data_IF_431016704251
#
_entry.id   IF_431016704251
#
_cell.length_a   1.000
_cell.length_b   1.000
_cell.length_c   1.000
_cell.angle_alpha   90.00
_cell.angle_beta   90.00
_cell.angle_gamma   90.00
#
_symmetry.space_group_name_H-M   'P 1'
#
loop_
_entity.id
_entity.type
_entity.pdbx_description
1 polymer ?
#
# COMPACT_ATOMS: atom_id res chain seq x y z
N UNK A 1 38.16 32.18 -31.59
CA UNK A 1 37.69 32.41 -30.63
C UNK A 1 36.36 32.81 -29.98
N UNK A 2 36.34 33.52 -31.24
CA UNK A 2 34.05 34.74 -30.88
C UNK A 2 33.32 33.41 -31.09
N UNK A 3 33.46 31.90 -32.03
CA UNK A 3 32.49 31.37 -32.45
C UNK A 3 32.47 30.45 -31.06
N UNK A 4 33.47 29.95 -30.27
CA UNK A 4 33.71 28.84 -29.18
C UNK A 4 33.13 29.01 -28.13
N UNK A 5 33.13 30.52 -28.20
CA UNK A 5 33.15 31.64 -26.70
C UNK A 5 31.04 31.78 -26.90
N UNK A 6 30.73 32.10 -27.86
CA UNK A 6 29.34 32.27 -28.13
C UNK A 6 28.65 30.69 -27.54
N UNK A 7 29.59 29.75 -28.41
CA UNK A 7 28.97 27.90 -28.08
C UNK A 7 28.74 27.76 -26.35
N UNK A 8 29.65 27.96 -26.00
CA UNK A 8 30.13 28.00 -24.47
C UNK A 8 29.22 28.91 -23.46
N UNK A 9 28.67 30.28 -23.96
CA UNK A 9 27.59 31.14 -23.44
C UNK A 9 26.26 30.37 -23.47
N UNK A 10 25.82 29.74 -24.56
CA UNK A 10 24.72 29.34 -25.02
C UNK A 10 24.72 27.91 -24.13
N UNK A 11 25.58 27.09 -24.04
CA UNK A 11 25.60 25.88 -22.92
C UNK A 11 25.32 26.09 -21.72
N UNK A 12 26.05 27.60 -21.47
CA UNK A 12 25.92 27.56 -19.54
C UNK A 12 24.39 28.11 -19.54
N UNK A 13 23.75 29.15 -20.50
CA UNK A 13 22.46 29.73 -20.05
C UNK A 13 21.20 27.73 -20.05
N UNK A 14 21.35 27.02 -20.81
CA UNK A 14 21.00 26.36 -20.89
C UNK A 14 21.17 24.99 -19.79
N UNK A 15 22.44 25.30 -19.17
CA UNK A 15 22.72 24.56 -18.28
C UNK A 15 21.86 24.94 -16.96
N UNK A 16 22.13 26.51 -16.89
CA UNK A 16 21.35 27.64 -15.90
C UNK A 16 20.01 26.70 -16.06
N UNK A 17 19.13 26.92 -17.32
CA UNK A 17 17.74 26.41 -17.15
C UNK A 17 17.79 24.68 -16.89
N UNK A 18 18.66 24.07 -17.13
CA UNK A 18 18.24 22.89 -16.93
C UNK A 18 18.42 22.68 -14.87
N UNK A 19 19.31 23.30 -14.73
CA UNK A 19 19.32 23.49 -13.35
C UNK A 19 17.89 24.19 -12.30
N UNK A 20 17.34 24.94 -13.17
CA UNK A 20 15.95 25.45 -12.50
C UNK A 20 14.77 24.33 -13.18
N UNK A 21 15.53 23.63 -14.21
CA UNK A 21 13.86 22.86 -14.49
C UNK A 21 13.80 21.51 -13.24
N UNK A 22 15.25 21.39 -12.77
CA UNK A 22 15.55 20.64 -11.46
C UNK A 22 14.59 20.77 -10.39
N UNK A 23 14.83 22.17 -10.09
CA UNK A 23 14.57 22.56 -8.64
C UNK A 23 12.95 22.53 -8.62
N UNK A 24 12.51 23.26 -9.54
CA UNK A 24 11.05 23.47 -10.07
C UNK A 24 10.53 21.58 -10.29
N UNK A 25 10.75 21.23 -10.72
CA UNK A 25 10.56 19.37 -10.73
C UNK A 25 10.81 19.01 -9.16
N UNK A 26 11.82 18.98 -8.64
CA UNK A 26 12.26 18.79 -6.98
C UNK A 26 11.18 19.25 -6.12
N UNK A 27 10.64 20.46 -6.65
CA UNK A 27 9.76 21.52 -5.92
C UNK A 27 8.26 20.62 -6.24
N UNK A 28 8.32 20.41 -7.08
CA UNK A 28 6.88 20.12 -7.93
C UNK A 28 6.68 18.32 -6.83
N UNK A 29 7.52 17.68 -6.99
CA UNK A 29 7.43 16.57 -6.66
C UNK A 29 7.25 16.51 -4.73
N UNK A 30 7.90 17.18 -4.00
CA UNK A 30 7.69 17.40 -2.77
C UNK A 30 6.36 17.57 -2.29
N UNK A 31 5.56 18.57 -3.21
CA UNK A 31 4.29 19.15 -3.06
C UNK A 31 3.17 18.04 -3.13
N UNK A 32 3.73 17.57 -4.27
CA UNK A 32 2.79 15.97 -4.86
C UNK A 32 2.50 15.14 -3.90
N UNK A 33 3.63 14.62 -3.10
CA UNK A 33 4.02 13.74 -2.42
C UNK A 33 2.64 13.90 -0.97
N UNK A 34 3.02 15.50 -0.72
CA UNK A 34 2.26 16.03 0.38
C UNK A 34 1.04 15.97 0.41
N UNK A 35 0.20 15.77 -0.77
CA UNK A 35 -0.90 15.87 -1.67
C UNK A 35 -1.33 14.50 -1.14
N UNK A 36 -0.60 13.70 -1.81
CA UNK A 36 -0.86 12.07 -1.81
C UNK A 36 -1.38 11.58 -0.64
N UNK A 37 -0.23 12.02 0.56
CA UNK A 37 0.02 11.89 2.34
C UNK A 37 -1.23 12.32 2.59
N UNK A 38 -1.75 13.13 2.14
CA UNK A 38 -3.15 14.03 2.74
C UNK A 38 -4.50 12.80 2.75
N UNK A 39 -4.25 12.82 1.08
CA UNK A 39 -5.43 11.84 0.57
C UNK A 39 -5.62 10.35 1.06
N UNK A 40 -4.31 10.17 1.35
CA UNK A 40 -4.31 8.82 2.45
C UNK A 40 -4.61 8.79 3.37
N UNK A 41 -4.18 9.65 4.02
CA UNK A 41 -4.80 10.02 5.38
C UNK A 41 -6.38 9.99 5.73
N UNK A 42 -6.83 10.95 5.03
CA UNK A 42 -8.45 11.44 5.00
C UNK A 42 -8.91 10.20 4.68
N UNK A 43 -8.27 9.34 3.26
CA UNK A 43 -9.15 8.12 3.06
C UNK A 43 -8.90 7.27 3.95
N UNK A 44 -7.72 6.79 4.91
CA UNK A 44 -7.81 6.14 5.97
C UNK A 44 -8.67 6.47 7.07
N UNK A 45 -8.95 7.51 7.26
CA UNK A 45 -9.96 7.98 8.39
C UNK A 45 -11.59 7.61 7.81
N UNK A 46 -11.43 8.23 6.92
CA UNK A 46 -13.33 7.97 6.45
C UNK A 46 -13.46 5.99 6.50
N UNK A 47 -12.55 5.17 6.25
CA UNK A 47 -12.68 4.21 6.20
C UNK A 47 -12.52 3.20 7.38
N UNK A 48 -12.15 3.79 7.98
CA UNK A 48 -11.81 3.48 10.14
C UNK A 48 -13.30 4.04 10.90
N UNK A 49 -13.65 5.30 10.11
CA UNK A 49 -15.07 5.51 10.63
C UNK A 49 -16.37 5.04 10.00
N UNK A 50 -16.29 4.43 8.98
CA UNK A 50 -16.91 3.56 8.55
C UNK A 50 -17.50 2.54 9.12
N UNK A 51 -16.06 2.05 9.47
CA UNK A 51 -16.17 0.40 9.99
C UNK A 51 -16.53 0.36 11.23
N UNK A 52 -15.93 1.37 12.04
CA UNK A 52 -16.60 1.37 13.59
C UNK A 52 -18.34 1.81 13.55
N UNK A 53 -18.70 2.96 12.40
CA UNK A 53 -19.91 3.28 12.48
C UNK A 53 -20.96 1.58 12.34
N UNK A 54 -20.49 0.81 11.49
CA UNK A 54 -20.47 -0.36 10.78
C UNK A 54 -20.92 -1.21 11.76
N UNK A 55 -19.81 -1.28 12.65
CA UNK A 55 -19.84 -2.51 13.90
C UNK A 55 -20.69 -1.99 14.89
N UNK A 56 -20.84 -0.36 15.45
CA UNK A 56 -21.76 -0.20 16.48
C UNK A 56 -23.17 -0.07 16.17
N UNK A 57 -23.56 -0.26 14.81
CA UNK A 57 -25.06 -0.68 14.06
C UNK A 57 -25.21 -1.47 14.52
N UNK A 58 -24.20 -2.81 14.07
CA UNK A 58 -24.35 -4.22 14.29
C UNK A 58 -24.80 -4.42 15.92
N UNK A 59 -24.04 -3.77 16.45
CA UNK A 59 -23.62 -4.38 18.37
C UNK A 59 -25.40 -3.58 18.61
N UNK A 60 -25.63 -2.30 18.32
CA UNK A 60 -27.07 -1.88 18.64
C UNK A 60 -28.26 -2.18 18.36
N UNK A 61 -27.86 -3.48 17.02
CA UNK A 61 -28.93 -4.08 16.19
C UNK A 61 -29.14 -5.39 17.25
N UNK A 62 -28.75 -5.39 18.06
CA UNK A 62 -28.76 -6.74 19.27
C UNK A 62 -30.42 -6.91 19.71
N UNK A 63 -31.30 -7.73 19.96
CA UNK A 63 -32.66 -7.37 19.88
C UNK A 63 -32.76 -8.03 21.31
N UNK A 64 -33.55 -6.83 22.45
CA UNK A 64 -33.71 -7.00 23.61
C UNK A 64 -34.65 -7.81 24.07
N UNK A 65 -35.31 -8.66 22.78
CA UNK A 65 -36.08 -10.02 22.96
C UNK A 65 -35.93 -10.88 22.07
N UNK A 66 -35.81 -11.99 22.40
CA UNK A 66 -35.39 -13.07 21.18
C UNK A 66 -35.98 -13.35 20.16
N UNK A 67 -35.41 -13.12 19.06
CA UNK A 67 -36.57 -13.43 17.68
C UNK A 67 -37.31 -14.51 17.72
N UNK A 68 -38.69 -14.33 17.12
CA UNK A 68 -39.71 -15.31 17.24
C UNK A 68 -39.45 -16.65 16.70
N UNK A 69 -38.11 -16.85 15.80
CA UNK A 69 -37.72 -18.10 15.31
C UNK A 69 -36.95 -18.85 16.45
N UNK A 70 -36.23 -17.87 17.45
CA UNK A 70 -35.36 -18.24 18.53
C UNK A 70 -36.20 -18.93 19.92
N UNK A 71 -37.60 -18.51 19.74
CA UNK A 71 -38.48 -18.93 20.74
C UNK A 71 -39.60 -19.96 20.67
N UNK A 72 -39.27 -20.69 19.58
CA UNK A 72 -40.21 -22.19 19.21
C UNK A 72 -39.89 -23.16 20.35
N UNK A 73 -40.89 -23.71 21.00
CA UNK A 73 -40.76 -24.92 21.95
C UNK A 73 -40.76 -25.65 21.23
N UNK A 74 -40.67 -27.07 21.50
CA UNK A 74 -40.62 -28.41 21.02
C UNK A 74 -41.31 -29.00 21.18
N UNK A 75 -41.76 -29.81 19.94
CA UNK A 75 -43.09 -30.85 20.21
C UNK A 75 -42.96 -31.36 21.17
N UNK A 76 -42.11 -31.76 22.13
CA UNK A 76 -42.69 -32.62 23.14
C UNK A 76 -43.00 -31.48 24.32
N UNK A 77 -42.47 -30.30 24.66
CA UNK A 77 -42.83 -29.75 25.69
C UNK A 77 -44.56 -28.69 25.13
N UNK A 78 -44.97 -28.92 24.11
CA UNK A 78 -46.06 -28.52 23.61
C UNK A 78 -46.94 -30.07 23.91
N UNK A 79 -46.84 -30.97 23.83
CA UNK A 79 -47.11 -31.89 24.34
C UNK A 79 -47.36 -32.09 25.69
N UNK A 80 -46.52 -32.30 26.59
CA UNK A 80 -46.92 -31.95 27.79
C UNK A 80 -47.53 -30.83 28.38
N UNK A 81 -47.28 -29.82 27.44
CA UNK A 81 -48.47 -28.94 28.01
C UNK A 81 -49.99 -29.06 27.59
N UNK A 82 -49.99 -29.91 26.86
CA UNK A 82 -51.71 -30.24 26.32
C UNK A 82 -52.21 -31.28 27.22
N UNK A 83 -51.23 -32.41 28.07
CA UNK A 83 -51.18 -33.53 28.65
C UNK A 83 -51.87 -32.88 30.19
N UNK A 84 -51.02 -31.84 30.63
CA UNK A 84 -51.53 -30.33 31.80
C UNK A 84 -53.25 -29.92 31.50
N UNK A 85 -52.78 -29.91 30.06
CA UNK A 85 -54.47 -29.16 30.05
C UNK A 85 -55.68 -29.88 30.55
N UNK A 86 -55.38 -30.66 29.64
CA UNK A 86 -56.34 -31.80 29.81
C UNK A 86 -56.56 -32.49 30.47
N UNK A 87 -55.71 -32.74 31.91
CA UNK A 87 -55.86 -33.14 33.25
C UNK A 87 -56.43 -31.90 34.37
N UNK A 88 -56.34 -30.66 33.45
CA UNK A 88 -56.86 -29.21 34.28
C UNK A 88 -58.50 -29.59 34.37
N UNK A 89 -58.50 -29.69 32.64
CA UNK A 89 -60.30 -29.32 32.20
C UNK A 89 -61.00 -30.55 33.12
N UNK A 90 -60.36 -32.10 33.28
CA UNK A 90 -60.97 -32.88 33.64
C UNK A 90 -60.51 -32.93 35.11
N UNK A 91 -60.73 -31.94 35.76
CA UNK A 91 -60.80 -31.78 37.35
C UNK A 91 -59.91 -32.34 37.87
N UNK A 92 -58.79 -33.19 37.26
CA UNK A 92 -57.97 -33.56 38.02
C UNK A 92 -56.34 -32.58 38.30
N UNK A 93 -56.59 -32.09 39.35
CA UNK A 93 -55.55 -30.99 39.60
C UNK A 93 -54.61 -31.39 40.33
N UNK A 94 -54.22 -32.10 40.76
CA UNK A 94 -53.26 -32.83 41.91
C UNK A 94 -52.56 -33.54 40.77
N UNK A 95 -52.92 -34.40 39.66
CA UNK A 95 -52.40 -35.16 38.88
C UNK A 95 -51.66 -34.24 37.76
N UNK A 96 -52.58 -32.89 37.49
CA UNK A 96 -51.65 -32.01 36.58
C UNK A 96 -50.05 -31.03 37.46
N UNK A 97 -50.47 -31.36 38.35
CA UNK A 97 -48.80 -30.50 39.23
C UNK A 97 -47.77 -30.94 38.43
N UNK A 98 -47.28 -32.29 38.30
CA UNK A 98 -45.93 -32.71 38.23
C UNK A 98 -46.02 -32.83 36.53
N UNK A 99 -46.96 -32.68 35.59
CA UNK A 99 -46.95 -32.19 34.51
C UNK A 99 -46.25 -30.60 34.08
N UNK A 100 -46.80 -29.76 34.85
CA UNK A 100 -46.52 -28.40 34.90
C UNK A 100 -44.99 -28.20 35.49
N UNK A 101 -44.94 -28.59 36.25
CA UNK A 101 -43.42 -28.50 36.94
C UNK A 101 -42.60 -29.22 35.89
N UNK A 102 -43.07 -30.35 35.09
CA UNK A 102 -42.09 -30.37 34.13
C UNK A 102 -41.73 -30.01 33.01
N UNK A 103 -43.05 -29.20 32.96
CA UNK A 103 -43.10 -28.11 31.16
C UNK A 103 -42.36 -27.08 31.73
N UNK A 104 -42.37 -26.29 32.46
CA UNK A 104 -41.66 -25.69 33.08
C UNK A 104 -40.09 -25.71 33.01
N UNK A 105 -39.69 -26.82 33.56
CA UNK A 105 -38.45 -26.94 33.51
C UNK A 105 -37.92 -26.97 32.40
N UNK A 106 -38.29 -27.88 31.45
CA UNK A 106 -38.17 -28.10 29.96
C UNK A 106 -38.28 -26.81 29.28
N UNK A 107 -39.15 -25.66 29.32
CA UNK A 107 -39.36 -24.65 28.70
C UNK A 107 -38.43 -24.06 28.93
N UNK A 108 -38.05 -23.72 30.12
CA UNK A 108 -36.45 -22.89 31.23
C UNK A 108 -35.53 -23.55 30.01
N UNK A 109 -34.76 -24.95 30.31
CA UNK A 109 -33.95 -25.11 29.12
C UNK A 109 -33.64 -24.83 27.91
N UNK A 110 -35.15 -25.34 27.17
CA UNK A 110 -34.99 -25.30 26.06
C UNK A 110 -34.84 -24.03 25.63
N UNK A 111 -35.63 -22.73 26.18
CA UNK A 111 -35.14 -21.35 25.74
C UNK A 111 -33.93 -20.66 26.52
N UNK A 112 -32.61 -21.43 27.14
CA UNK A 112 -31.70 -20.62 27.34
C UNK A 112 -30.93 -21.46 26.06
N UNK A 113 -31.34 -23.28 25.96
CA UNK A 113 -30.54 -22.97 24.57
C UNK A 113 -30.65 -22.56 23.44
N UNK A 114 -31.81 -21.71 23.33
CA UNK A 114 -32.37 -21.09 21.89
C UNK A 114 -31.18 -20.01 21.95
N UNK A 115 -31.73 -19.22 23.57
CA UNK A 115 -30.75 -17.82 23.52
C UNK A 115 -29.12 -18.15 23.16
N UNK A 116 -28.77 -19.01 23.74
CA UNK A 116 -27.29 -19.73 23.61
C UNK A 116 -26.85 -19.64 22.09
N UNK A 117 -27.82 -20.52 21.40
CA UNK A 117 -27.86 -20.48 19.56
C UNK A 117 -27.81 -19.50 19.10
N UNK A 118 -28.52 -18.52 19.91
CA UNK A 118 -28.80 -17.00 18.60
C UNK A 118 -27.63 -16.35 19.11
N UNK A 119 -27.04 -16.02 20.38
CA UNK A 119 -25.84 -15.68 20.70
C UNK A 119 -24.55 -16.11 20.35
N UNK A 120 -24.16 -17.15 19.75
CA UNK A 120 -23.36 -17.93 19.16
C UNK A 120 -23.79 -17.19 17.57
N UNK A 121 -24.70 -17.32 16.95
CA UNK A 121 -24.98 -16.78 15.94
C UNK A 121 -24.54 -15.43 15.83
N UNK A 122 -25.02 -14.74 16.18
CA UNK A 122 -24.78 -13.40 16.19
C UNK A 122 -23.49 -12.85 16.60
N UNK A 123 -22.40 -13.44 17.54
CA UNK A 123 -21.27 -13.18 17.53
C UNK A 123 -20.19 -13.51 16.51
N UNK A 124 -20.79 -15.62 15.75
CA UNK A 124 -20.64 -15.51 14.34
C UNK A 124 -20.73 -14.31 13.00
N UNK A 125 -21.97 -13.71 13.24
CA UNK A 125 -21.67 -12.75 11.96
C UNK A 125 -20.91 -11.20 12.58
N UNK A 126 -20.43 -11.18 13.72
CA UNK A 126 -19.70 -10.06 13.93
C UNK A 126 -18.46 -10.09 13.38
N UNK A 127 -17.70 -11.17 14.37
CA UNK A 127 -16.42 -11.57 13.59
C UNK A 127 -16.34 -11.57 12.11
N UNK A 128 -17.40 -12.49 11.40
CA UNK A 128 -17.43 -11.99 9.98
C UNK A 128 -17.32 -10.70 9.65
N UNK A 129 -18.25 -10.30 10.37
CA UNK A 129 -17.84 -8.32 9.63
C UNK A 129 -16.41 -7.76 9.87
N UNK A 130 -15.81 -8.08 10.94
CA UNK A 130 -14.54 -7.84 11.45
C UNK A 130 -14.00 -8.29 10.34
N UNK A 131 -13.82 -9.17 10.24
CA UNK A 131 -12.82 -9.99 8.69
C UNK A 131 -12.94 -9.39 7.64
N UNK A 132 -14.47 -8.99 7.24
CA UNK A 132 -14.63 -8.58 6.16
C UNK A 132 -13.87 -6.66 5.98
N UNK A 133 -13.80 -5.74 7.45
CA UNK A 133 -13.53 -4.63 7.77
C UNK A 133 -12.02 -4.88 7.37
N UNK A 134 -11.14 -6.24 8.14
CA UNK A 134 -9.84 -6.58 8.02
C UNK A 134 -9.25 -6.23 6.39
N UNK A 135 -10.13 -7.39 5.85
CA UNK A 135 -9.98 -7.98 4.47
C UNK A 135 -9.70 -6.26 3.56
N UNK A 136 -10.71 -5.49 4.00
CA UNK A 136 -11.10 -4.17 3.12
C UNK A 136 -9.71 -3.40 3.54
N UNK A 137 -9.42 -3.14 5.07
CA UNK A 137 -7.99 -2.83 4.79
C UNK A 137 -6.70 -2.97 4.55
N UNK A 138 -7.09 -4.73 4.39
CA UNK A 138 -5.61 -4.98 3.42
C UNK A 138 -5.51 -4.26 1.64
N UNK A 139 -6.85 -4.38 1.10
CA UNK A 139 -7.11 -3.82 -0.39
C UNK A 139 -6.93 -2.52 -0.04
N UNK A 140 -7.23 -1.81 0.54
CA UNK A 140 -6.92 -0.28 1.03
C UNK A 140 -5.21 0.07 0.88
N UNK A 141 -4.69 -0.71 1.82
CA UNK A 141 -3.20 -0.60 2.18
C UNK A 141 -2.05 -1.03 0.78
N UNK A 142 -2.43 -2.13 0.06
CA UNK A 142 -2.33 -2.26 -1.29
C UNK A 142 -2.16 -1.44 -1.99
N UNK A 143 -3.02 -1.07 -1.96
CA UNK A 143 -3.53 -0.14 -3.12
C UNK A 143 -2.75 1.01 -3.40
N UNK A 144 -2.78 1.79 -1.97
CA UNK A 144 -1.99 2.68 -2.17
C UNK A 144 -0.39 2.64 -2.22
N UNK A 145 0.40 1.41 -1.22
CA UNK A 145 1.12 0.89 -1.87
C UNK A 145 1.83 0.90 -3.63
N UNK A 146 0.82 0.33 -4.24
CA UNK A 146 0.88 0.38 -5.60
C UNK A 146 1.07 1.63 -6.41
N UNK A 147 0.27 2.90 -5.68
CA UNK A 147 0.10 4.14 -5.64
C UNK A 147 1.58 4.80 -5.56
N UNK A 148 1.77 4.74 -4.51
CA UNK A 148 3.45 4.88 -3.94
C UNK A 148 4.87 4.69 -4.71
N UNK A 149 4.62 3.47 -5.26
CA UNK A 149 5.63 2.47 -6.16
C UNK A 149 5.50 3.55 -7.65
N UNK A 150 4.40 3.85 -7.83
CA UNK A 150 4.10 4.27 -9.37
C UNK A 150 4.91 6.11 -9.08
N UNK A 151 4.38 6.77 -8.09
CA UNK A 151 4.73 7.66 -7.91
C UNK A 151 6.19 8.07 -7.88
N UNK A 152 6.99 7.24 -7.21
CA UNK A 152 8.40 7.34 -6.39
C UNK A 152 9.23 6.74 -7.75
N UNK A 153 8.56 5.62 -8.54
CA UNK A 153 8.78 5.67 -10.12
C UNK A 153 9.15 6.58 -11.18
N UNK A 154 7.49 7.55 -11.06
CA UNK A 154 7.74 7.76 -12.40
C UNK A 154 9.31 9.46 -11.59
N UNK A 155 8.66 9.66 -10.38
CA UNK A 155 9.90 11.20 -9.54
C UNK A 155 10.97 10.57 -10.05
N UNK A 156 11.60 9.31 -9.85
CA UNK A 156 13.06 8.94 -10.25
C UNK A 156 12.97 9.06 -11.47
N UNK A 157 12.65 8.70 -12.70
CA UNK A 157 12.49 8.59 -13.92
C UNK A 157 12.85 10.08 -14.48
N UNK A 158 11.79 11.01 -13.89
CA UNK A 158 11.95 12.64 -14.37
C UNK A 158 13.43 13.09 -13.44
N UNK A 159 13.85 13.05 -12.49
CA UNK A 159 15.14 13.50 -11.80
C UNK A 159 16.08 13.13 -12.08
N UNK A 160 16.07 11.25 -12.78
CA UNK A 160 17.48 11.14 -13.42
C UNK A 160 17.76 11.66 -14.68
N UNK A 161 16.76 11.86 -15.56
CA UNK A 161 16.34 12.13 -16.75
C UNK A 161 17.42 13.81 -16.55
N UNK A 162 16.72 14.61 -15.92
CA UNK A 162 17.27 15.93 -15.73
C UNK A 162 18.67 16.07 -15.29
N UNK A 163 18.79 15.28 -13.95
CA UNK A 163 20.57 15.00 -13.22
C UNK A 163 21.23 14.73 -14.60
N UNK A 164 21.02 13.75 -15.42
CA UNK A 164 21.99 13.64 -16.89
C UNK A 164 21.88 14.47 -17.78
N UNK A 165 20.99 15.34 -17.98
CA UNK A 165 21.01 16.40 -18.99
C UNK A 165 22.15 17.39 -18.10
N UNK A 166 21.75 17.49 -17.01
CA UNK A 166 22.93 18.53 -16.17
C UNK A 166 24.33 17.86 -16.37
N UNK A 167 24.81 16.79 -16.00
CA UNK A 167 25.85 16.15 -16.22
C UNK A 167 26.31 16.60 -17.57
N UNK A 168 25.52 16.32 -18.46
CA UNK A 168 25.94 16.65 -19.79
C UNK A 168 26.30 17.84 -20.72
N UNK A 169 25.72 18.91 -20.05
CA UNK A 169 26.31 19.97 -20.16
C UNK A 169 27.59 20.56 -19.93
N UNK A 170 27.23 19.99 -18.36
CA UNK A 170 28.52 20.28 -17.32
C UNK A 170 30.27 19.31 -17.99
N UNK A 171 29.60 18.87 -18.43
CA UNK A 171 30.57 17.31 -19.40
C UNK A 171 31.49 17.76 -21.21
N UNK A 172 30.22 18.74 -21.41
CA UNK A 172 30.12 19.46 -22.73
C UNK A 172 31.37 21.30 -22.40
N UNK A 173 31.09 21.26 -21.60
CA UNK A 173 31.19 22.48 -21.39
C UNK A 173 32.79 22.60 -20.81
N UNK A 174 33.19 21.42 -19.84
CA UNK A 174 34.70 21.57 -19.63
C UNK A 174 35.30 21.02 -20.37
N UNK A 175 34.65 19.97 -21.79
CA UNK A 175 35.85 19.57 -22.82
C UNK A 175 35.86 20.96 -23.92
N UNK A 176 35.18 21.83 -24.25
CA UNK A 176 35.32 23.24 -24.91
C UNK A 176 36.44 24.23 -23.94
N UNK A 177 36.53 24.25 -22.30
CA UNK A 177 37.04 25.10 -21.93
C UNK A 177 38.77 24.54 -22.10
N UNK A 178 38.77 23.04 -21.47
CA UNK A 178 39.72 22.14 -21.97
C UNK A 178 41.17 22.17 -23.51
N UNK A 179 40.01 22.84 -24.35
CA UNK A 179 40.50 22.38 -25.64
C UNK A 179 40.47 24.19 -26.03
N UNK A 180 40.15 25.06 -25.41
CA UNK A 180 40.51 26.61 -25.52
C UNK A 180 41.90 26.69 -24.31
N UNK A 181 41.99 26.14 -23.69
CA UNK A 181 43.05 26.07 -23.19
C UNK A 181 44.34 25.59 -23.33
N UNK A 182 43.95 24.01 -23.72
CA UNK A 182 45.50 24.09 -24.77
C UNK A 182 46.15 24.36 -25.97
N UNK A 183 44.75 25.05 -26.80
CA UNK A 183 45.13 25.94 -27.80
C UNK A 183 45.78 27.29 -27.46
N UNK A 184 45.83 27.83 -26.09
CA UNK A 184 46.42 29.21 -25.74
C UNK A 184 47.57 28.98 -25.01
N UNK A 185 47.55 27.79 -24.51
CA UNK A 185 49.09 27.32 -24.36
C UNK A 185 50.08 26.40 -25.76
N UNK A 186 49.37 25.93 -26.39
CA UNK A 186 49.86 25.56 -28.21
C UNK A 186 51.37 26.89 -28.63
N UNK A 187 51.10 27.92 -28.24
CA UNK A 187 51.72 29.21 -29.04
C UNK A 187 53.10 29.77 -28.49
N UNK A 188 53.75 28.86 -27.71
CA UNK A 188 54.71 29.05 -27.56
C UNK A 188 55.73 27.46 -27.19
N UNK A 189 55.70 26.94 -28.16
CA UNK A 189 56.47 25.68 -28.69
C UNK A 189 56.82 25.62 -29.85
N UNK A 190 57.40 26.53 -30.71
CA UNK A 190 58.25 26.43 -31.53
C UNK A 190 59.83 26.39 -31.95
N UNK A 191 60.45 25.50 -30.67
CA UNK A 191 61.79 25.38 -31.14
C UNK A 191 62.37 24.16 -31.19
N UNK A 192 62.59 23.85 -32.74
CA UNK A 192 63.50 23.09 -33.45
C UNK A 192 64.42 21.88 -32.16
N UNK A 193 64.30 20.87 -32.38
CA UNK A 193 65.34 19.37 -32.41
C UNK A 193 65.59 18.92 -33.45
N UNK A 194 66.68 18.90 -33.71
CA UNK A 194 66.96 17.55 -35.10
C UNK A 194 66.69 16.39 -35.24
N UNK A 195 67.01 15.93 -36.23
CA UNK A 195 66.27 14.64 -36.60
C UNK A 195 67.59 13.71 -36.21
N UNK A 196 67.60 12.92 -35.56
CA UNK A 196 68.37 11.82 -35.29
C UNK A 196 67.83 10.02 -35.49
N UNK A 197 68.87 9.72 -36.74
CA UNK A 197 68.69 8.65 -37.67
C UNK A 197 68.82 7.71 -36.74
N UNK A 198 67.90 6.97 -36.94
CA UNK A 198 68.54 5.27 -36.78
C UNK A 198 68.49 4.42 -36.01
N UNK A 199 67.85 3.11 -35.61
CA UNK A 199 68.80 1.86 -35.80
C UNK A 199 67.48 0.69 -35.41
N UNK A 200 67.45 -0.43 -36.38
CA UNK A 200 66.68 -1.12 -36.28
C UNK A 200 67.16 -2.44 -35.55
N UNK A 201 66.08 -2.53 -34.79
CA UNK A 201 66.20 -4.49 -34.63
C UNK A 201 65.05 -5.54 -33.67
N UNK A 202 64.96 -6.47 -33.65
CA UNK A 202 64.42 -7.19 -34.31
C UNK A 202 62.84 -7.80 -33.22
N UNK A 203 62.42 -8.36 -33.71
CA UNK A 203 61.42 -9.60 -33.31
C UNK A 203 61.96 -10.26 -32.43
N UNK A 204 60.92 -10.96 -31.27
CA UNK A 204 61.06 -12.16 -31.16
C UNK A 204 59.55 -12.66 -30.62
N UNK A 205 59.44 -13.32 -31.15
CA UNK A 205 58.02 -14.22 -31.25
C UNK A 205 58.36 -15.25 -29.91
N UNK A 206 57.27 -15.73 -28.75
CA UNK A 206 56.90 -16.88 -28.34
C UNK A 206 55.45 -16.87 -28.04
N UNK A 207 55.28 -17.79 -28.64
CA UNK A 207 53.54 -18.40 -28.40
C UNK A 207 53.73 -19.33 -27.05
N UNK A 208 52.86 -19.96 -26.42
CA UNK A 208 52.41 -21.11 -25.56
C UNK A 208 51.61 -20.59 -24.64
N UNK A 209 50.18 -21.11 -24.62
CA UNK A 209 49.29 -22.45 -24.90
C UNK A 209 48.86 -22.78 -23.15
N UNK A 210 47.83 -22.68 -23.71
CA UNK A 210 47.15 -23.81 -22.89
C UNK A 210 46.59 -23.93 -21.43
N UNK A 211 45.37 -24.29 -20.89
CA UNK A 211 44.87 -25.12 -20.24
C UNK A 211 44.57 -24.53 -18.56
N UNK A 212 43.43 -24.98 -18.52
CA UNK A 212 42.46 -25.72 -17.57
C UNK A 212 41.47 -24.73 -16.93
#
# INVERSE_FOLDING_TARGET
QSVQNSKITTLKLQLMQAKADLEASEQFWKESKEKQENEYNESLYQLEEQHQQQLQDYDNSFPEVLPANFRKLSSHVLQIREQEKHLVLSKRYEDAIPFRERADALEAEELEQQRQKFLRSFNTQREQLIETHNSQMRCFKRNWERKWERFNKEKENEISVLKKTIRNYERRIGLIENETDNANLGGYTNINTPRNIGINTPRSSSNIATAL
#
